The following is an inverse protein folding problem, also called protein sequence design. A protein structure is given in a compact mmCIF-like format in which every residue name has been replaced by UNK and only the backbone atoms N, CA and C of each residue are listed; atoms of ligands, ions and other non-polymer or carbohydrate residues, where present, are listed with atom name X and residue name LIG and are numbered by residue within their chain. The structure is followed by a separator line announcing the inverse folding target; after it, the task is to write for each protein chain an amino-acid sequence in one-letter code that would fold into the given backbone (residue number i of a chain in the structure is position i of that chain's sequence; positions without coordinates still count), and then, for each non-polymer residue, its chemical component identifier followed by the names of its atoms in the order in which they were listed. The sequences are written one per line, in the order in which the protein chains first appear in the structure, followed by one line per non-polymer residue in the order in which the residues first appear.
data_IF_705512021346
#
_entry.id   IF_705512021346
#
_cell.length_a   1.000
_cell.length_b   1.000
_cell.length_c   1.000
_cell.angle_alpha   90.00
_cell.angle_beta   90.00
_cell.angle_gamma   90.00
#
_symmetry.space_group_name_H-M   'P 1'
#
loop_
_entity.id
_entity.type
_entity.pdbx_description
1 polymer ?
#
# COMPACT_ATOMS: atom_id res chain seq x y z
N UNK A 1 -33.27 20.95 -23.20
CA UNK A 1 -32.34 20.64 -22.68
C UNK A 1 -32.02 19.58 -21.23
N UNK A 2 -31.67 18.59 -21.71
CA UNK A 2 -30.91 17.74 -20.20
C UNK A 2 -30.21 18.43 -19.83
N UNK A 3 -30.72 18.57 -18.11
CA UNK A 3 -29.55 19.23 -16.74
C UNK A 3 -28.18 18.33 -17.04
N UNK A 4 -27.22 18.75 -17.16
CA UNK A 4 -25.87 18.47 -16.86
C UNK A 4 -26.27 18.23 -15.38
N UNK A 5 -25.65 16.66 -14.84
CA UNK A 5 -25.29 16.86 -13.57
C UNK A 5 -23.64 16.23 -13.13
N UNK A 6 -23.01 16.81 -12.25
CA UNK A 6 -21.97 16.44 -12.22
C UNK A 6 -21.65 14.48 -12.01
N UNK A 7 -20.28 14.25 -12.37
CA UNK A 7 -20.40 13.05 -11.98
C UNK A 7 -20.59 12.39 -10.90
N UNK A 8 -19.83 13.40 -9.45
CA UNK A 8 -20.12 13.09 -8.39
C UNK A 8 -22.11 13.02 -8.02
N UNK A 9 -22.90 13.56 -8.71
CA UNK A 9 -24.06 13.61 -8.30
C UNK A 9 -24.93 12.87 -8.88
N UNK A 10 -24.71 12.44 -10.30
CA UNK A 10 -25.03 11.28 -11.37
C UNK A 10 -25.45 9.83 -10.95
N UNK A 11 -26.68 10.18 -11.56
CA UNK A 11 -27.22 8.27 -11.02
C UNK A 11 -26.30 7.09 -11.98
N UNK A 12 -25.97 6.37 -11.65
CA UNK A 12 -24.86 5.19 -12.74
C UNK A 12 -26.34 4.02 -12.60
N UNK A 13 -25.53 3.79 -13.85
CA UNK A 13 -26.15 2.22 -14.25
C UNK A 13 -25.21 1.44 -15.05
N UNK A 14 -24.47 0.94 -14.68
CA UNK A 14 -23.55 -0.40 -14.71
C UNK A 14 -24.07 -1.64 -14.50
N UNK A 15 -23.48 -2.21 -15.78
CA UNK A 15 -23.88 -3.94 -16.30
C UNK A 15 -25.77 -4.03 -16.18
N UNK A 16 -26.20 -2.46 -16.44
CA UNK A 16 -27.97 -3.15 -16.58
C UNK A 16 -28.64 -2.56 -15.19
N UNK A 17 -27.71 -2.12 -14.44
CA UNK A 17 -28.37 -2.07 -12.83
C UNK A 17 -28.09 -0.93 -12.36
N UNK A 18 -29.17 -0.19 -11.83
CA UNK A 18 -29.21 1.24 -11.68
C UNK A 18 -28.92 0.89 -9.76
N UNK A 19 -27.84 2.14 -9.85
CA UNK A 19 -26.88 2.12 -8.16
C UNK A 19 -27.82 3.04 -7.68
N UNK A 20 -28.19 3.03 -6.64
CA UNK A 20 -29.09 3.51 -5.27
C UNK A 20 -28.54 4.66 -4.81
N UNK A 21 -27.12 4.72 -4.51
CA UNK A 21 -26.30 5.77 -4.39
C UNK A 21 -25.78 6.69 -5.47
N UNK A 22 -25.42 8.23 -5.15
CA UNK A 22 -24.54 8.95 -5.80
C UNK A 22 -23.34 8.73 -5.61
N UNK A 23 -21.97 8.82 -6.22
CA UNK A 23 -20.97 8.98 -5.41
C UNK A 23 -20.89 9.80 -4.17
N UNK A 24 -21.67 10.88 -4.32
CA UNK A 24 -21.54 12.10 -3.11
C UNK A 24 -22.61 11.76 -2.25
N UNK A 25 -23.35 10.90 -2.31
CA UNK A 25 -24.03 10.36 -1.01
C UNK A 25 -23.20 9.52 -0.28
N UNK A 26 -22.81 8.48 -1.01
CA UNK A 26 -21.43 7.67 -0.52
C UNK A 26 -20.44 8.40 0.25
N UNK A 27 -19.79 9.31 -0.53
CA UNK A 27 -18.32 10.19 0.67
C UNK A 27 -19.01 11.13 1.43
N UNK A 28 -20.13 11.49 1.64
CA UNK A 28 -20.98 12.55 2.55
C UNK A 28 -21.32 12.54 3.88
N UNK A 29 -21.46 10.83 3.44
CA UNK A 29 -21.91 10.09 5.22
C UNK A 29 -20.33 9.47 5.97
N UNK A 30 -19.30 9.70 4.87
CA UNK A 30 -17.85 9.69 5.73
C UNK A 30 -16.96 10.69 6.14
N UNK A 31 -18.23 12.19 6.01
CA UNK A 31 -17.52 13.43 6.95
C UNK A 31 -17.63 13.64 7.85
N UNK A 32 -16.70 14.10 8.56
CA UNK A 32 -16.41 13.99 10.44
C UNK A 32 -17.19 15.30 10.54
N UNK A 33 -17.81 16.45 9.83
CA UNK A 33 -18.42 17.91 10.00
C UNK A 33 -18.35 18.28 8.49
N UNK A 34 -20.30 18.67 8.90
CA UNK A 34 -21.16 18.91 7.33
C UNK A 34 -20.31 20.22 6.90
N UNK A 35 -19.38 21.07 8.17
CA UNK A 35 -19.35 22.55 8.15
C UNK A 35 -18.01 22.96 7.72
N UNK A 36 -17.24 22.09 7.64
CA UNK A 36 -15.94 22.59 7.28
C UNK A 36 -15.34 21.52 5.97
N UNK A 37 -16.17 21.22 5.09
CA UNK A 37 -15.58 20.74 3.83
C UNK A 37 -15.89 21.50 2.92
N UNK A 38 -15.05 22.01 2.02
CA UNK A 38 -15.00 22.21 0.77
C UNK A 38 -15.33 21.56 -0.51
N UNK A 39 -16.57 21.18 -0.88
CA UNK A 39 -16.94 20.31 -1.80
C UNK A 39 -16.51 20.78 -3.09
N UNK A 40 -15.38 20.59 -3.77
CA UNK A 40 -15.30 21.17 -5.20
C UNK A 40 -16.18 20.57 -6.49
N UNK A 41 -17.55 21.36 -6.63
CA UNK A 41 -18.12 20.90 -7.77
C UNK A 41 -17.07 21.39 -8.93
N UNK A 42 -16.75 20.34 -10.12
CA UNK A 42 -16.56 20.47 -11.18
C UNK A 42 -16.60 19.55 -12.26
N UNK A 43 -17.64 20.05 -12.94
CA UNK A 43 -18.00 19.31 -14.42
C UNK A 43 -19.17 19.01 -14.29
N UNK A 44 -20.07 19.33 -15.42
CA UNK A 44 -21.85 18.72 -15.92
C UNK A 44 -20.95 17.71 -16.41
N UNK A 45 -22.09 16.67 -15.81
CA UNK A 45 -21.93 15.18 -16.69
C UNK A 45 -23.27 14.77 -16.68
N UNK A 46 -23.57 14.30 -17.99
CA UNK A 46 -24.80 13.33 -18.60
C UNK A 46 -24.58 12.08 -17.40
N UNK A 47 -25.77 11.44 -16.94
CA UNK A 47 -25.76 10.20 -16.36
C UNK A 47 -25.63 9.03 -17.20
N UNK A 48 -24.44 8.38 -16.42
CA UNK A 48 -23.63 7.24 -17.52
C UNK A 48 -24.24 6.18 -17.26
N UNK A 49 -24.67 5.55 -18.42
CA UNK A 49 -24.73 3.96 -18.54
C UNK A 49 -23.29 3.27 -19.20
N UNK A 50 -22.65 2.38 -18.22
CA UNK A 50 -21.50 2.18 -18.74
C UNK A 50 -21.64 0.73 -18.03
N UNK A 51 -21.00 0.00 -19.19
CA UNK A 51 -20.98 -1.64 -18.97
C UNK A 51 -18.95 -1.61 -18.43
N UNK A 52 -19.08 -2.81 -17.38
CA UNK A 52 -17.87 -3.00 -17.10
C UNK A 52 -17.05 -3.44 -17.67
N UNK A 53 -15.75 -3.45 -18.26
CA UNK A 53 -15.09 -3.80 -19.07
C UNK A 53 -14.57 -5.34 -18.02
N UNK A 54 -14.96 -6.23 -18.15
CA UNK A 54 -14.12 -7.60 -17.33
C UNK A 54 -13.06 -7.81 -18.21
N UNK A 55 -12.27 -7.66 -17.26
CA UNK A 55 -10.51 -8.10 -17.58
C UNK A 55 -10.30 -9.36 -17.51
N UNK A 56 -10.97 -10.24 -19.24
CA UNK A 56 -10.33 -11.80 -19.04
C UNK A 56 -8.45 -11.54 -18.57
N UNK A 57 -8.19 -12.53 -17.65
CA UNK A 57 -6.73 -12.30 -16.96
C UNK A 57 -5.86 -13.24 -18.31
N UNK A 58 -5.58 -12.44 -19.65
CA UNK A 58 -4.53 -13.51 -20.07
C UNK A 58 -3.14 -14.00 -18.94
N UNK A 59 -3.16 -14.88 -18.56
CA UNK A 59 -1.69 -14.98 -17.88
C UNK A 59 -0.85 -15.74 -19.20
N UNK A 60 -0.03 -14.51 -19.25
CA UNK A 60 1.19 -14.75 -19.52
C UNK A 60 2.40 -15.56 -18.55
N UNK A 61 3.09 -16.26 -19.22
CA UNK A 61 4.09 -17.02 -17.86
C UNK A 61 5.02 -16.10 -17.89
N UNK A 62 5.13 -15.14 -16.67
CA UNK A 62 6.17 -14.58 -16.33
C UNK A 62 7.85 -15.53 -16.46
N UNK A 63 8.61 -14.98 -16.71
CA UNK A 63 9.99 -15.84 -16.71
C UNK A 63 11.14 -14.96 -15.22
N UNK A 64 10.73 -16.06 -14.33
CA UNK A 64 11.58 -15.68 -13.11
C UNK A 64 12.84 -15.56 -13.15
N UNK A 65 14.30 -15.71 -14.19
CA UNK A 65 15.05 -15.32 -14.37
C UNK A 65 15.81 -14.11 -13.97
N UNK A 66 14.89 -13.06 -14.38
CA UNK A 66 15.44 -12.14 -14.18
C UNK A 66 15.57 -10.92 -13.55
N UNK A 67 15.16 -11.28 -12.15
CA UNK A 67 14.51 -10.54 -11.03
C UNK A 67 15.03 -9.24 -10.74
N UNK A 68 16.72 -8.78 -11.12
CA UNK A 68 16.95 -7.34 -10.82
C UNK A 68 16.65 -7.38 -11.87
N UNK A 69 16.79 -7.29 -13.19
CA UNK A 69 16.09 -6.76 -14.81
C UNK A 69 15.06 -6.20 -14.17
N UNK A 70 14.16 -6.48 -13.62
CA UNK A 70 12.66 -6.52 -13.55
C UNK A 70 12.49 -4.98 -12.54
N UNK A 71 13.63 -4.95 -11.60
CA UNK A 71 13.74 -4.52 -10.16
C UNK A 71 14.29 -2.92 -10.49
N UNK A 72 15.28 -3.03 -11.42
CA UNK A 72 15.66 -1.54 -12.22
C UNK A 72 14.73 -0.94 -12.99
N UNK A 73 14.14 -1.88 -13.73
CA UNK A 73 12.54 -1.41 -15.12
C UNK A 73 11.83 -0.56 -13.98
N UNK A 74 11.43 -1.18 -12.77
CA UNK A 74 10.08 -0.80 -11.86
C UNK A 74 10.71 0.61 -11.17
N UNK A 75 12.11 0.36 -10.49
CA UNK A 75 12.13 1.85 -9.81
C UNK A 75 12.69 2.74 -10.75
N UNK A 76 12.47 2.88 -11.86
CA UNK A 76 13.00 3.71 -13.07
C UNK A 76 11.40 4.00 -13.27
N UNK A 77 10.40 3.80 -13.21
CA UNK A 77 9.05 3.63 -13.53
C UNK A 77 8.00 4.32 -12.45
N UNK A 78 8.73 4.32 -10.89
CA UNK A 78 7.92 4.95 -9.86
C UNK A 78 7.96 6.23 -10.19
N UNK A 79 8.51 7.36 -10.85
CA UNK A 79 8.16 8.53 -10.43
C UNK A 79 7.08 8.90 -11.99
N UNK A 80 7.39 7.94 -12.57
CA UNK A 80 6.18 8.22 -14.00
C UNK A 80 4.75 8.25 -13.04
N UNK A 81 3.64 8.91 -14.18
CA UNK A 81 2.32 8.79 -13.56
C UNK A 81 1.70 8.15 -14.14
N UNK A 82 1.32 7.10 -13.31
CA UNK A 82 0.66 5.99 -13.19
C UNK A 82 -0.38 5.73 -13.83
N UNK A 83 -1.21 5.12 -14.83
CA UNK A 83 -2.44 5.46 -15.30
C UNK A 83 -3.34 4.09 -14.09
N UNK A 84 -5.00 4.88 -13.85
CA UNK A 84 -5.66 3.95 -12.96
C UNK A 84 -5.69 2.58 -13.48
N UNK A 85 -5.48 1.63 -12.67
CA UNK A 85 -6.14 0.21 -13.56
C UNK A 85 -7.55 0.03 -13.40
N UNK A 86 -8.76 0.46 -14.06
CA UNK A 86 -9.54 0.70 -13.87
C UNK A 86 -10.68 -0.69 -14.13
N UNK A 87 -10.58 -2.11 -14.11
CA UNK A 87 -10.36 -3.33 -14.27
C UNK A 87 -10.28 -3.29 -12.55
N UNK A 88 -9.40 -3.04 -11.73
CA UNK A 88 -9.19 -3.18 -10.20
C UNK A 88 -9.57 -2.17 -9.45
N UNK A 89 -10.81 -1.59 -9.56
CA UNK A 89 -10.46 -0.04 -9.15
C UNK A 89 -11.31 -0.19 -8.01
N UNK A 90 -11.62 -0.91 -7.34
CA UNK A 90 -11.76 -1.24 -5.82
C UNK A 90 -10.71 -1.94 -5.26
N UNK A 91 -10.17 -3.01 -5.36
CA UNK A 91 -9.02 -3.47 -4.16
C UNK A 91 -7.68 -2.53 -4.58
N UNK A 92 -7.36 -2.02 -5.43
CA UNK A 92 -6.67 -0.58 -6.20
C UNK A 92 -6.82 0.59 -5.07
N UNK A 93 -8.18 1.26 -5.28
CA UNK A 93 -8.57 2.21 -4.48
C UNK A 93 -8.38 2.35 -2.27
N UNK A 94 -8.69 1.16 -2.24
CA UNK A 94 -8.03 0.25 -0.76
C UNK A 94 -6.57 0.23 -0.30
N UNK A 95 -5.76 -0.22 -1.11
CA UNK A 95 -4.42 -0.34 -1.76
C UNK A 95 -3.43 1.19 -1.28
N UNK A 96 -4.54 1.94 -2.39
CA UNK A 96 -3.63 3.15 -2.23
C UNK A 96 -4.18 4.44 -0.64
N UNK A 97 -5.27 3.68 0.09
CA UNK A 97 -5.75 4.23 1.09
C UNK A 97 -4.57 3.75 2.30
N UNK A 98 -4.47 2.55 2.01
CA UNK A 98 -3.55 1.75 3.01
C UNK A 98 -2.46 2.28 2.92
N UNK A 99 -2.06 2.47 1.58
CA UNK A 99 -0.56 3.25 1.92
C UNK A 99 -0.27 4.51 2.26
N UNK A 100 -1.31 5.27 1.66
CA UNK A 100 -1.57 6.78 2.19
C UNK A 100 -1.19 6.53 4.39
N UNK A 101 -1.91 5.67 4.64
CA UNK A 101 -2.08 5.76 5.71
C UNK A 101 -1.03 5.22 6.69
N UNK A 102 0.09 4.20 6.08
CA UNK A 102 1.25 3.84 6.48
C UNK A 102 2.27 4.59 6.49
N UNK A 103 2.46 5.44 4.69
CA UNK A 103 3.42 6.71 4.48
C UNK A 103 3.07 7.75 6.16
N UNK A 104 1.49 7.65 6.31
CA UNK A 104 1.93 9.36 7.39
C UNK A 104 2.35 8.57 8.60
N UNK A 105 2.31 7.27 9.03
CA UNK A 105 2.16 6.49 10.75
C UNK A 105 4.35 6.90 11.08
N UNK A 106 5.12 6.66 8.96
CA UNK A 106 6.24 6.65 9.43
C UNK A 106 6.90 8.81 10.03
N UNK A 107 5.75 9.32 9.65
CA UNK A 107 5.95 10.72 9.82
C UNK A 107 5.97 11.19 11.29
N UNK A 108 7.04 12.39 11.46
CA UNK A 108 6.34 12.82 13.14
C UNK A 108 5.17 13.57 13.38
N UNK A 109 4.30 13.21 14.39
CA UNK A 109 3.36 13.67 14.88
C UNK A 109 2.02 12.53 14.16
N UNK A 110 2.59 11.20 14.09
CA UNK A 110 1.84 10.45 13.74
C UNK A 110 0.39 10.10 15.26
N UNK A 111 -0.61 9.38 14.48
CA UNK A 111 -1.77 9.66 15.80
C UNK A 111 -1.99 8.30 15.37
N UNK A 112 -3.21 7.65 16.89
CA UNK A 112 -3.84 6.48 16.96
C UNK A 112 -4.71 6.81 15.16
N UNK A 113 -5.20 5.51 14.60
CA UNK A 113 -5.93 5.47 12.92
C UNK A 113 -7.14 6.53 13.17
N UNK A 114 -7.77 6.04 14.44
CA UNK A 114 -8.69 7.12 14.58
C UNK A 114 -9.29 8.48 14.82
N UNK A 115 -7.66 9.39 14.82
CA UNK A 115 -7.47 10.50 15.14
C UNK A 115 -6.84 11.08 13.47
N UNK A 116 -7.19 10.12 12.65
CA UNK A 116 -7.02 10.40 11.24
C UNK A 116 -8.02 10.77 10.29
N UNK A 117 -7.36 11.86 9.63
CA UNK A 117 -8.22 12.13 8.18
C UNK A 117 -7.95 11.64 6.74
N UNK A 118 -8.56 11.28 5.62
CA UNK A 118 -8.58 11.62 4.44
C UNK A 118 -9.02 12.36 3.75
N UNK A 119 -8.33 13.23 2.96
CA UNK A 119 -8.65 14.05 1.06
C UNK A 119 -8.95 13.40 0.29
N UNK A 120 -9.26 12.89 -0.19
CA UNK A 120 -9.80 12.15 -1.52
C UNK A 120 -9.95 12.66 -3.06
N UNK A 121 -9.29 12.82 -4.25
CA UNK A 121 -8.73 13.43 -5.16
C UNK A 121 -8.82 12.15 -6.63
N UNK A 122 -9.63 12.68 -7.14
CA UNK A 122 -10.08 12.23 -8.63
C UNK A 122 -9.72 12.99 -9.99
N UNK A 123 -8.36 12.64 -10.05
CA UNK A 123 -8.80 13.69 -11.77
C UNK A 123 -9.18 12.45 -12.69
N UNK A 124 -9.86 12.35 -13.44
CA UNK A 124 -10.81 11.25 -14.70
C UNK A 124 -10.71 11.39 -16.14
N UNK A 125 -10.70 10.39 -16.72
CA UNK A 125 -10.88 10.47 -17.97
C UNK A 125 -12.36 9.66 -18.18
N UNK A 126 -13.24 10.70 -18.59
CA UNK A 126 -14.70 10.08 -18.79
C UNK A 126 -15.07 9.90 -19.76
N UNK A 127 -13.92 9.88 -20.96
CA UNK A 127 -14.99 9.06 -22.60
C UNK A 127 -14.72 8.02 -22.82
N UNK A 128 -13.35 7.15 -21.92
CA UNK A 128 -13.38 5.79 -22.36
C UNK A 128 -14.01 5.05 -22.00
N UNK A 129 -14.99 4.01 -22.21
CA UNK A 129 -15.70 2.91 -21.99
C UNK A 129 -15.29 2.59 -20.37
N UNK A 130 -16.30 2.27 -19.92
CA UNK A 130 -15.65 1.38 -18.37
C UNK A 130 -14.88 2.46 -17.17
N UNK A 131 -14.68 3.72 -17.79
CA UNK A 131 -14.25 4.33 -17.01
C UNK A 131 -15.46 5.23 -15.28
N UNK A 132 -16.42 5.45 -16.06
CA UNK A 132 -17.53 6.09 -15.23
C UNK A 132 -17.61 4.95 -14.04
N UNK A 133 -17.56 3.55 -14.69
CA UNK A 133 -17.68 2.55 -13.87
C UNK A 133 -16.81 2.08 -12.49
N UNK A 134 -15.36 2.38 -12.96
CA UNK A 134 -14.34 2.36 -12.41
C UNK A 134 -14.67 3.32 -11.45
N UNK A 135 -14.59 4.69 -11.46
CA UNK A 135 -14.52 6.40 -10.89
C UNK A 135 -16.00 5.62 -9.99
N UNK A 136 -17.01 5.14 -10.03
CA UNK A 136 -18.39 4.85 -8.99
C UNK A 136 -17.48 3.94 -8.17
N UNK A 137 -16.92 2.81 -8.44
CA UNK A 137 -16.32 2.02 -7.93
C UNK A 137 -15.27 1.97 -7.12
N UNK A 138 -14.23 3.26 -7.42
CA UNK A 138 -13.65 4.02 -6.95
C UNK A 138 -14.26 4.37 -5.11
N UNK A 139 -15.19 5.43 -5.63
CA UNK A 139 -15.92 6.35 -4.70
C UNK A 139 -16.29 5.25 -3.67
N UNK A 140 -17.14 4.14 -4.08
CA UNK A 140 -17.50 3.39 -3.05
C UNK A 140 -16.67 2.73 -2.45
N UNK A 141 -16.05 1.83 -2.70
CA UNK A 141 -14.44 1.40 -2.39
C UNK A 141 -14.08 2.48 -1.22
N UNK A 142 -14.04 3.57 -1.23
CA UNK A 142 -13.60 4.78 -0.42
C UNK A 142 -14.27 4.84 0.38
N UNK A 143 -15.49 5.15 0.58
CA UNK A 143 -16.46 5.03 1.35
C UNK A 143 -16.52 3.94 2.42
N UNK A 144 -16.90 3.02 1.46
CA UNK A 144 -16.85 1.64 2.57
C UNK A 144 -15.38 1.35 3.05
N UNK A 145 -14.28 1.94 3.25
CA UNK A 145 -12.76 1.13 3.72
C UNK A 145 -12.49 2.30 4.33
N UNK A 146 -13.12 3.70 4.25
CA UNK A 146 -13.02 4.36 5.24
C UNK A 146 -13.75 4.10 6.54
N UNK A 147 -14.98 4.10 6.40
CA UNK A 147 -16.04 3.57 7.57
C UNK A 147 -15.52 2.53 8.20
N UNK A 148 -15.03 1.11 7.56
CA UNK A 148 -14.54 -0.17 8.03
C UNK A 148 -12.96 0.30 8.85
N UNK A 149 -12.49 1.24 8.63
CA UNK A 149 -11.61 1.81 9.33
C UNK A 149 -11.47 2.60 10.40
N UNK A 150 -12.83 2.97 11.16
CA UNK A 150 -13.25 4.06 11.68
C UNK A 150 -12.67 5.04 11.87
N UNK A 151 -12.27 5.91 10.40
CA UNK A 151 -11.32 7.35 10.01
C UNK A 151 -12.79 8.18 9.33
N UNK A 152 -11.90 9.09 9.05
CA UNK A 152 -13.68 10.19 8.37
C UNK A 152 -12.61 10.95 7.22
N UNK A 153 -13.42 11.07 6.46
CA UNK A 153 -13.19 12.15 5.45
C UNK A 153 -12.77 13.74 5.58
N UNK A 154 -12.29 14.19 5.22
CA UNK A 154 -11.94 15.81 5.02
C UNK A 154 -12.26 16.49 4.52
N UNK A 155 -12.65 15.88 3.20
CA UNK A 155 -12.74 16.55 1.72
C UNK A 155 -13.20 15.35 1.03
N UNK A 156 -13.77 15.91 -0.01
CA UNK A 156 -13.13 15.01 -1.71
C UNK A 156 -13.18 16.00 -2.81
N UNK A 157 -12.92 15.52 -3.96
CA UNK A 157 -12.87 16.24 -4.94
C UNK A 157 -13.00 15.36 -6.23
N UNK A 158 -13.47 15.99 -7.68
CA UNK A 158 -13.63 15.19 -8.88
C UNK A 158 -13.28 16.30 -9.75
N UNK A 159 -12.22 15.96 -10.66
CA UNK A 159 -12.16 16.87 -11.52
C UNK A 159 -11.65 16.08 -13.33
N UNK A 160 -12.31 16.45 -14.37
CA UNK A 160 -12.44 16.08 -15.79
C UNK A 160 -11.13 16.25 -16.27
N UNK A 161 -10.37 15.06 -16.81
CA UNK A 161 -9.03 15.19 -16.96
C UNK A 161 -9.14 14.62 -18.96
N UNK A 162 -8.41 15.17 -19.55
CA UNK A 162 -8.42 14.40 -21.25
C UNK A 162 -7.58 13.40 -21.14
N UNK A 163 -6.61 12.66 -20.05
CA UNK A 163 -5.49 12.13 -20.28
C UNK A 163 -5.70 11.05 -19.35
N UNK A 164 -5.04 10.90 -18.77
CA UNK A 164 -5.41 9.39 -17.47
C UNK A 164 -6.49 9.72 -16.23
N UNK A 165 -6.55 8.44 -15.88
CA UNK A 165 -7.67 8.63 -14.71
C UNK A 165 -6.39 8.23 -13.15
N UNK A 166 -6.57 9.17 -12.12
CA UNK A 166 -5.94 8.94 -11.40
C UNK A 166 -6.67 9.55 -10.12
N UNK A 167 -6.44 8.73 -9.02
CA UNK A 167 -6.76 8.80 -7.60
C UNK A 167 -5.47 9.36 -6.93
N UNK A 168 -5.66 10.16 -5.88
CA UNK A 168 -4.61 10.88 -4.65
C UNK A 168 -5.30 11.09 -3.42
N UNK A 169 -4.69 10.18 -2.46
CA UNK A 169 -5.56 10.27 -1.28
C UNK A 169 -4.26 11.10 -0.14
N UNK A 170 -4.63 11.88 0.87
CA UNK A 170 -4.00 12.52 1.78
C UNK A 170 -4.44 12.42 2.76
N UNK A 171 -3.31 12.10 3.73
CA UNK A 171 -3.52 12.09 5.39
C UNK A 171 -3.47 13.22 6.00
N UNK A 172 -4.29 13.75 7.35
CA UNK A 172 -4.32 14.23 8.01
C UNK A 172 -5.00 14.02 9.12
N UNK A 173 -4.53 14.73 10.29
CA UNK A 173 -5.49 14.75 11.70
C UNK A 173 -6.93 15.33 12.01
N UNK A 174 -7.41 14.61 12.65
CA UNK A 174 -8.55 15.64 13.23
C UNK A 174 -8.77 16.62 14.05
N UNK A 175 -7.59 16.20 15.07
CA UNK A 175 -7.30 17.29 16.33
C UNK A 175 -5.90 17.92 16.41
N UNK A 176 -6.03 18.64 16.95
CA UNK A 176 -3.87 19.23 17.49
C UNK A 176 -3.85 18.30 19.13
N UNK A 177 -3.42 17.44 18.95
CA UNK A 177 -2.80 16.81 20.18
C UNK A 177 -1.79 17.71 21.05
N UNK A 178 -2.27 17.88 22.26
CA UNK A 178 -1.58 19.48 22.98
C UNK A 178 0.33 19.22 23.03
N UNK A 179 0.90 17.91 22.76
CA UNK A 179 1.96 17.32 22.76
C UNK A 179 2.45 17.51 21.71
N UNK A 180 2.38 18.00 20.40
CA UNK A 180 2.84 18.25 18.92
C UNK A 180 3.46 19.89 19.32
N UNK A 181 4.73 19.81 18.74
CA UNK A 181 5.40 21.33 18.72
C UNK A 181 4.33 21.87 16.82
N UNK A 182 4.28 23.30 17.40
CA UNK A 182 3.36 24.00 16.45
C UNK A 182 4.20 23.45 15.11
N UNK A 183 5.59 23.91 14.96
CA UNK A 183 6.17 23.32 14.08
C UNK A 183 6.33 22.12 13.50
N UNK A 184 5.50 21.38 13.84
CA UNK A 184 5.85 19.68 13.36
C UNK A 184 4.49 19.64 12.38
N UNK A 185 3.20 20.53 12.56
CA UNK A 185 1.73 20.08 12.28
C UNK A 185 1.79 21.15 10.81
N UNK A 186 1.93 20.63 9.69
CA UNK A 186 2.38 21.54 8.60
C UNK A 186 1.39 21.32 7.37
N UNK A 187 0.52 22.77 7.25
CA UNK A 187 -0.46 22.74 6.20
C UNK A 187 0.39 22.81 4.96
N UNK A 188 -0.11 22.22 3.82
CA UNK A 188 1.05 22.78 2.75
C UNK A 188 0.53 23.67 1.62
N UNK A 189 1.05 24.75 1.04
CA UNK A 189 0.35 26.25 0.55
C UNK A 189 -0.36 25.48 -0.95
N UNK A 190 0.03 24.07 -1.06
CA UNK A 190 -0.91 23.35 -2.38
C UNK A 190 -1.57 22.12 -1.86
N UNK A 191 -2.37 22.33 -0.78
CA UNK A 191 -3.38 21.34 -0.03
C UNK A 191 -4.28 21.09 -1.24
N UNK A 192 -4.71 20.25 -1.72
CA UNK A 192 -5.90 19.65 -1.99
C UNK A 192 -7.11 20.20 -1.77
N UNK A 193 -7.52 20.18 -0.23
CA UNK A 193 -8.60 20.52 0.28
C UNK A 193 -8.67 21.15 1.48
N UNK A 194 -9.65 22.31 1.68
CA UNK A 194 -9.31 23.08 2.83
C UNK A 194 -8.20 22.92 3.66
N UNK A 195 -7.42 23.82 3.35
CA UNK A 195 -6.51 24.19 3.95
C UNK A 195 -5.93 24.15 5.54
N UNK A 196 -7.05 23.80 6.46
CA UNK A 196 -7.71 24.12 7.83
C UNK A 196 -7.38 22.96 8.25
N UNK A 197 -7.72 21.98 7.52
CA UNK A 197 -7.07 20.54 8.68
C UNK A 197 -5.45 20.68 8.53
N UNK A 198 -4.76 20.29 9.87
CA UNK A 198 -3.85 20.22 10.15
C UNK A 198 -3.05 18.86 9.48
N UNK A 199 -1.83 18.86 8.70
CA UNK A 199 -1.49 17.61 8.23
C UNK A 199 -0.41 17.08 8.83
N UNK A 200 -0.03 16.14 8.82
CA UNK A 200 1.22 15.32 9.63
C UNK A 200 2.32 16.12 9.62
N UNK A 201 3.86 16.01 10.12
CA UNK A 201 4.29 16.61 10.06
C UNK A 201 5.01 16.20 8.56
N UNK A 202 6.70 16.72 8.36
CA UNK A 202 6.76 16.84 7.39
C UNK A 202 8.26 16.03 7.56
N UNK A 203 9.07 15.59 8.36
CA UNK A 203 9.83 14.70 9.21
C UNK A 203 9.79 13.69 9.72
N UNK A 204 10.45 12.78 9.04
CA UNK A 204 10.01 11.19 9.32
C UNK A 204 10.92 10.86 10.96
N UNK A 205 9.70 10.26 11.40
CA UNK A 205 10.20 9.64 12.90
C UNK A 205 10.93 8.74 12.42
N UNK A 206 10.78 7.75 11.82
CA UNK A 206 11.65 6.63 11.68
C UNK A 206 12.42 6.89 10.01
N UNK A 207 14.00 6.40 10.11
CA UNK A 207 14.25 6.64 8.86
C UNK A 207 13.98 5.51 7.81
N UNK A 208 14.16 6.19 6.64
CA UNK A 208 13.82 5.47 5.66
C UNK A 208 15.26 4.25 4.70
N UNK A 209 15.74 4.97 5.57
CA UNK A 209 17.15 3.77 4.82
C UNK A 209 17.99 2.64 6.17
N UNK A 210 17.87 1.84 5.39
CA UNK A 210 18.89 0.29 6.23
C UNK A 210 20.04 1.42 6.91
N UNK A 211 20.02 1.07 8.63
CA UNK A 211 21.25 1.01 9.25
C UNK A 211 22.08 0.09 8.84
N UNK A 212 23.51 0.48 9.35
CA UNK A 212 24.41 -0.70 9.04
C UNK A 212 24.94 -1.61 10.25
N UNK A 213 24.28 -2.45 10.64
CA UNK A 213 23.68 -3.35 11.65
C UNK A 213 23.41 -4.70 11.05
N UNK A 214 24.73 -5.31 11.21
CA UNK A 214 24.43 -7.01 10.53
C UNK A 214 23.42 -8.03 11.05
N UNK A 215 23.52 -7.25 12.25
CA UNK A 215 23.00 -8.10 13.59
C UNK A 215 21.27 -8.09 13.83
N UNK A 216 21.09 -6.89 13.04
CA UNK A 216 19.72 -6.55 13.11
C UNK A 216 18.64 -6.83 12.02
N UNK A 217 17.18 -6.68 12.79
CA UNK A 217 16.39 -8.10 11.72
C UNK A 217 16.17 -7.01 10.51
N UNK A 218 14.92 -7.41 9.81
CA UNK A 218 14.57 -7.25 8.78
C UNK A 218 13.70 -7.84 8.58
N UNK A 219 12.33 -7.36 8.75
CA UNK A 219 10.85 -7.92 9.31
C UNK A 219 9.86 -7.48 8.06
N UNK A 220 9.43 -8.36 7.22
CA UNK A 220 7.81 -7.44 6.51
C UNK A 220 6.71 -7.68 7.13
N UNK A 221 5.66 -6.93 7.02
CA UNK A 221 4.45 -6.85 7.74
C UNK A 221 3.74 -6.74 6.96
N UNK A 222 2.59 -7.51 5.96
CA UNK A 222 1.10 -7.49 4.90
C UNK A 222 0.66 -6.82 6.01
N UNK A 223 0.19 -6.14 5.60
CA UNK A 223 -1.00 -5.63 6.33
C UNK A 223 -2.60 -6.08 5.91
N UNK A 224 -2.58 -6.38 4.82
CA UNK A 224 -3.92 -7.90 4.07
C UNK A 224 -3.62 -9.62 4.48
N UNK A 225 -4.57 -9.80 4.84
CA UNK A 225 -4.32 -11.76 4.67
C UNK A 225 -4.42 -11.72 3.18
N UNK A 226 -4.85 -11.87 1.98
CA UNK A 226 -4.50 -11.67 0.65
C UNK A 226 -3.88 -12.41 0.25
N UNK A 227 -3.78 -13.28 -0.71
CA UNK A 227 -2.98 -13.93 -1.90
C UNK A 227 -2.37 -12.95 -2.50
N UNK A 228 -0.44 -13.15 -2.75
CA UNK A 228 0.21 -12.55 -3.89
C UNK A 228 -0.90 -12.63 -5.15
N UNK A 229 -1.03 -11.50 -5.92
CA UNK A 229 -1.30 -11.48 -6.72
C UNK A 229 -0.32 -10.56 -7.61
N UNK A 230 -0.29 -10.48 -9.07
CA UNK A 230 0.35 -9.65 -9.84
C UNK A 230 -0.45 -8.26 -10.70
N UNK A 231 -1.68 -8.82 -10.70
CA UNK A 231 -2.39 -7.68 -11.83
C UNK A 231 -2.63 -6.73 -11.41
N UNK A 232 -2.44 -5.56 -12.18
CA UNK A 232 -2.22 -4.15 -11.91
C UNK A 232 -1.33 -3.64 -11.38
N UNK A 233 -0.37 -4.42 -11.38
CA UNK A 233 1.29 -4.28 -10.38
C UNK A 233 1.94 -3.25 -11.43
N UNK A 234 2.97 -2.33 -10.87
CA UNK A 234 4.18 -2.29 -12.01
C UNK A 234 5.26 -3.00 -13.10
N UNK A 235 5.16 -4.27 -12.17
CA UNK A 235 5.66 -5.16 -13.10
C UNK A 235 4.63 -5.51 -14.17
N UNK A 236 3.57 -5.71 -14.27
CA UNK A 236 2.44 -5.90 -15.26
C UNK A 236 2.29 -4.72 -16.19
N UNK A 237 2.64 -3.90 -15.94
CA UNK A 237 2.73 -2.18 -16.71
C UNK A 237 4.10 -2.27 -17.29
N UNK A 238 5.14 -2.45 -16.88
CA UNK A 238 6.67 -2.47 -17.50
C UNK A 238 6.35 -3.84 -18.44
N UNK A 239 6.23 -5.02 -18.13
CA UNK A 239 5.70 -6.12 -19.33
C UNK A 239 4.99 -6.02 -20.21
N UNK A 240 4.06 -5.16 -20.33
CA UNK A 240 2.97 -5.14 -21.32
C UNK A 240 1.95 -6.08 -21.01
N UNK A 241 1.76 -6.67 -19.80
CA UNK A 241 0.88 -7.53 -19.42
C UNK A 241 -0.16 -7.60 -18.86
N UNK A 242 -1.28 -7.86 -18.85
CA UNK A 242 -2.62 -7.48 -17.58
C UNK A 242 -2.35 -8.67 -16.43
N UNK A 243 -1.02 -9.61 -16.16
CA UNK A 243 -0.98 -10.50 -15.16
C UNK A 243 -2.22 -11.35 -14.34
N UNK A 244 -2.17 -11.77 -13.64
CA UNK A 244 -3.21 -12.56 -13.20
C UNK A 244 -4.87 -11.53 -12.13
N UNK A 245 -4.98 -12.29 -11.25
CA UNK A 245 -6.00 -10.92 -10.59
C UNK A 245 -5.21 -10.25 -9.86
N UNK A 246 -5.92 -8.84 -9.16
CA UNK A 246 -5.38 -7.74 -8.44
C UNK A 246 -5.52 -8.80 -6.86
N UNK A 247 -4.39 -8.33 -6.11
CA UNK A 247 -4.66 -8.72 -4.54
C UNK A 247 -5.69 -8.00 -4.06
N UNK A 248 -6.63 -8.63 -3.50
CA UNK A 248 -8.16 -8.66 -2.98
C UNK A 248 -8.21 -7.88 -1.67
N UNK A 249 -7.61 -6.73 -1.87
CA UNK A 249 -7.54 -5.61 -0.69
C UNK A 249 -8.80 -5.08 0.02
N UNK A 250 -9.20 -5.93 1.42
CA UNK A 250 -10.11 -5.20 1.84
C UNK A 250 -10.37 -5.96 3.51
N UNK A 251 -9.28 -5.96 4.04
CA UNK A 251 -9.24 -7.05 5.45
C UNK A 251 -8.69 -5.47 6.55
N UNK A 252 -10.12 -4.55 6.61
CA UNK A 252 -9.68 -3.14 7.40
C UNK A 252 -9.54 -4.14 9.28
N UNK A 253 -10.01 -4.61 9.42
CA UNK A 253 -9.87 -5.19 10.82
C UNK A 253 -8.23 -5.85 10.88
N UNK A 254 -7.64 -6.69 10.33
CA UNK A 254 -6.60 -6.36 10.19
C UNK A 254 -5.31 -5.60 10.40
N UNK A 255 -6.17 -4.87 9.09
CA UNK A 255 -4.93 -3.74 9.02
C UNK A 255 -5.04 -2.62 9.87
N UNK A 256 -6.15 -2.44 10.74
CA UNK A 256 -5.80 -2.09 11.99
C UNK A 256 -5.16 -2.46 13.28
N UNK A 257 -5.14 -3.41 13.60
CA UNK A 257 -4.11 -4.36 14.46
C UNK A 257 -3.07 -3.83 13.91
N UNK A 258 -2.77 -4.53 12.69
CA UNK A 258 -1.56 -4.15 12.18
C UNK A 258 -0.54 -2.90 12.18
N UNK A 259 -1.63 -2.05 12.16
CA UNK A 259 -1.24 -0.20 12.21
C UNK A 259 -0.88 0.19 13.51
N UNK A 260 -1.88 -0.89 14.75
CA UNK A 260 -1.53 -0.15 15.88
C UNK A 260 -0.12 -0.74 16.46
N UNK A 261 -0.19 -1.85 16.36
CA UNK A 261 1.07 -2.32 16.94
C UNK A 261 2.31 -1.90 16.40
N UNK A 262 2.39 -1.41 14.91
CA UNK A 262 3.65 -0.77 14.38
C UNK A 262 3.66 0.55 15.09
N UNK A 263 2.73 1.33 15.15
CA UNK A 263 2.31 2.48 15.58
C UNK A 263 3.51 2.82 16.74
N UNK A 264 3.14 1.72 17.73
CA UNK A 264 3.97 1.58 19.07
C UNK A 264 4.89 1.25 18.89
N UNK A 265 5.95 0.53 18.20
CA UNK A 265 6.91 0.67 17.78
C UNK A 265 7.88 1.53 17.45
N UNK A 266 7.31 2.38 16.72
CA UNK A 266 7.48 3.90 16.68
C UNK A 266 7.41 4.65 17.67
N UNK A 267 6.71 4.70 18.54
CA UNK A 267 6.76 5.69 19.91
C UNK A 267 7.86 5.18 20.83
N UNK A 268 8.11 3.66 20.80
CA UNK A 268 8.69 2.95 21.92
C UNK A 268 10.46 2.86 21.19
N UNK A 269 10.44 3.39 20.10
CA UNK A 269 11.48 3.72 19.13
C UNK A 269 11.91 2.23 19.11
N UNK A 270 11.99 1.49 18.61
CA UNK A 270 12.05 -0.31 18.25
C UNK A 270 12.52 -0.12 17.04
N UNK A 271 11.72 0.41 15.93
CA UNK A 271 11.60 0.27 14.61
C UNK A 271 12.78 1.77 14.41
N UNK A 272 14.11 0.86 13.78
CA UNK A 272 15.69 1.40 13.21
C UNK A 272 15.03 2.15 12.23
N UNK A 273 14.97 2.08 11.50
CA UNK A 273 14.64 2.37 9.73
C UNK A 273 13.31 1.26 9.70
N UNK A 274 12.25 2.28 8.21
CA UNK A 274 11.06 1.80 7.54
C UNK A 274 10.83 1.70 6.64
N UNK A 275 9.73 0.97 5.67
CA UNK A 275 9.51 1.54 4.48
C UNK A 275 8.14 1.31 3.78
N UNK A 276 6.80 1.96 3.85
CA UNK A 276 5.85 0.77 2.93
C UNK A 276 5.99 0.22 1.93
N UNK A 277 5.69 -1.04 1.77
CA UNK A 277 5.63 -1.64 1.01
C UNK A 277 3.95 -1.72 -0.27
N UNK A 278 3.78 -0.90 -1.18
CA UNK A 278 2.97 -1.21 -2.28
C UNK A 278 3.31 -0.95 -3.76
N UNK A 279 3.41 0.17 -4.49
CA UNK A 279 4.19 -0.02 -5.55
C UNK A 279 5.43 -0.05 -5.60
N UNK A 280 5.66 -1.49 -6.47
CA UNK A 280 6.40 -2.26 -6.86
C UNK A 280 6.47 -3.16 -6.27
N UNK A 281 5.62 -3.18 -4.89
CA UNK A 281 6.22 -4.72 -4.20
C UNK A 281 7.21 -4.31 -3.05
N UNK A 282 7.25 -5.72 -2.25
CA UNK A 282 8.75 -5.92 -1.72
C UNK A 282 9.97 -5.84 -1.83
N UNK A 283 10.16 -6.22 -2.92
CA UNK A 283 11.66 -5.72 -3.11
C UNK A 283 11.91 -4.50 -3.21
N UNK A 284 10.90 -3.57 -4.19
CA UNK A 284 11.34 -2.49 -4.77
C UNK A 284 11.49 -1.85 -3.17
N UNK A 285 10.54 -1.76 -2.34
CA UNK A 285 10.53 -1.03 -1.39
C UNK A 285 12.02 -0.98 -0.12
N UNK A 286 12.02 -2.64 -0.30
CA UNK A 286 13.75 -2.99 0.08
C UNK A 286 14.95 -2.12 -0.62
N UNK A 287 14.68 -2.40 -1.91
CA UNK A 287 15.85 -1.60 -2.89
C UNK A 287 15.74 0.12 -2.54
N UNK A 288 14.68 0.69 -2.36
CA UNK A 288 14.33 1.73 -2.06
C UNK A 288 15.19 1.99 -0.13
N UNK A 289 15.13 1.30 0.64
CA UNK A 289 15.80 0.78 1.70
C UNK A 289 17.35 1.17 1.45
N UNK A 290 17.73 0.56 0.32
CA UNK A 290 19.37 -0.02 0.27
C UNK A 290 19.92 1.75 -0.03
N UNK A 291 21.03 1.58 0.89
CA UNK A 291 21.85 2.92 0.14
C UNK A 291 23.58 2.09 -0.58
N UNK A 292 24.47 3.47 -0.90
CA UNK A 292 25.22 2.82 -1.34
C UNK A 292 26.50 1.51 -1.06
N UNK A 293 26.62 1.75 0.28
CA UNK A 293 27.40 0.67 1.34
C UNK A 293 26.76 -0.37 1.71
N UNK A 294 24.73 -0.13 1.65
CA UNK A 294 24.21 -1.06 3.21
C UNK A 294 22.85 -1.45 1.54
N UNK A 295 23.28 -2.65 2.16
CA UNK A 295 22.46 -3.03 0.85
C UNK A 295 21.14 -4.39 2.01
N UNK A 296 21.01 -5.73 1.16
CA UNK A 296 20.18 -6.57 2.33
C UNK A 296 20.46 -8.07 1.93
N UNK A 297 20.47 -8.93 2.65
CA UNK A 297 20.24 -10.16 2.30
C UNK A 297 19.21 -11.47 2.87
N UNK A 298 18.21 -11.74 2.06
CA UNK A 298 16.67 -11.46 3.03
C UNK A 298 16.83 -12.98 2.40
N UNK A 299 15.52 -13.68 2.87
CA UNK A 299 15.18 -15.24 2.54
C UNK A 299 13.38 -15.51 2.58
N UNK A 300 13.01 -15.44 1.61
CA UNK A 300 11.35 -15.05 1.09
C UNK A 300 10.62 -16.72 1.62
N UNK A 301 11.39 -18.05 1.73
CA UNK A 301 10.98 -19.03 1.91
C UNK A 301 10.03 -19.36 3.12
N UNK A 302 10.42 -18.30 4.07
CA UNK A 302 9.07 -18.13 5.00
C UNK A 302 7.63 -17.34 4.32
N UNK A 303 7.52 -16.91 3.40
CA UNK A 303 6.63 -16.38 3.06
C UNK A 303 5.86 -17.26 1.89
N UNK A 304 6.90 -17.65 0.84
CA UNK A 304 6.33 -18.92 0.25
C UNK A 304 5.56 -19.99 0.86
N UNK A 305 6.01 -20.62 2.02
CA UNK A 305 5.45 -21.24 2.64
C UNK A 305 4.00 -21.10 3.22
N UNK A 306 4.17 -19.86 4.14
CA UNK A 306 3.19 -19.57 4.95
C UNK A 306 1.98 -19.62 3.86
N UNK A 307 2.12 -19.04 2.71
CA UNK A 307 1.04 -18.61 1.24
C UNK A 307 0.49 -19.88 0.32
N UNK A 308 1.93 -20.88 0.36
CA UNK A 308 1.73 -22.18 -0.32
C UNK A 308 2.31 -21.54 -1.88
N UNK A 309 2.70 -20.34 -2.05
CA UNK A 309 2.94 -19.65 -3.20
C UNK A 309 4.29 -20.22 -3.34
N UNK A 310 4.53 -20.67 -4.62
CA UNK A 310 5.58 -21.24 -5.46
C UNK A 310 6.34 -20.21 -6.83
N UNK A 311 5.92 -19.22 -6.71
CA UNK A 311 6.34 -18.25 -7.66
C UNK A 311 6.69 -17.18 -7.32
N UNK A 312 8.22 -17.13 -6.83
CA UNK A 312 8.65 -15.78 -6.43
C UNK A 312 8.37 -14.51 -6.48
N UNK A 313 8.16 -14.38 -7.81
CA UNK A 313 7.58 -12.97 -8.33
C UNK A 313 6.69 -11.95 -7.53
N UNK A 314 5.61 -13.06 -7.29
CA UNK A 314 4.49 -12.82 -6.51
C UNK A 314 4.53 -12.13 -4.86
N UNK A 315 5.88 -12.98 -4.52
CA UNK A 315 5.54 -12.51 -2.75
C UNK A 315 6.84 -11.09 -3.62
N UNK A 316 7.59 -11.12 -4.32
CA UNK A 316 8.32 -10.17 -5.13
C UNK A 316 8.10 -8.68 -5.40
N UNK A 317 7.29 -9.26 -6.36
CA UNK A 317 6.30 -7.45 -6.56
C UNK A 317 4.66 -7.46 -6.49
N UNK A 318 4.27 -8.51 -5.66
CA UNK A 318 2.67 -8.08 -5.66
C UNK A 318 2.64 -6.54 -4.75
N UNK A 319 1.66 -5.94 -4.53
CA UNK A 319 1.43 -4.33 -4.29
C UNK A 319 0.35 -5.03 -3.65
N UNK A 320 0.14 -5.83 -2.55
CA UNK A 320 -0.22 -5.67 -1.28
C UNK A 320 0.71 -4.70 0.02
N UNK A 321 -0.24 -3.57 0.67
CA UNK A 321 0.09 -3.06 1.84
C UNK A 321 0.91 -3.44 2.52
N UNK A 322 2.01 -3.11 3.14
CA UNK A 322 2.87 -3.53 4.21
C UNK A 322 3.99 -2.72 4.63
N UNK A 323 4.49 -3.02 5.81
CA UNK A 323 5.70 -2.43 6.47
C UNK A 323 6.81 -3.35 6.08
N UNK A 324 8.14 -2.60 5.86
CA UNK A 324 9.02 -3.37 6.06
C UNK A 324 9.86 -2.46 7.53
N UNK A 325 9.86 -3.03 8.32
CA UNK A 325 10.86 -2.61 9.25
C UNK A 325 12.38 -2.91 9.91
N UNK A 326 12.84 -2.47 9.77
CA UNK A 326 14.58 -3.29 10.39
C UNK A 326 14.62 -2.50 12.23
N UNK A 327 15.02 -3.50 12.96
CA UNK A 327 14.85 -3.55 14.55
C UNK A 327 16.32 -4.41 14.90
N UNK A 328 16.63 -3.52 16.48
CA UNK A 328 17.97 -4.50 16.85
C UNK A 328 17.64 -6.16 17.14
N UNK A 329 18.37 -7.16 16.63
CA UNK A 329 18.54 -8.18 17.89
C UNK A 329 18.26 -8.51 19.30
N UNK A 330 18.51 -7.32 19.91
CA UNK A 330 18.15 -7.32 21.26
C UNK A 330 16.44 -6.99 21.35
N UNK A 331 15.86 -6.53 20.47
CA UNK A 331 14.45 -6.17 20.55
C UNK A 331 13.52 -7.03 19.87
N UNK A 332 13.95 -8.28 19.23
CA UNK A 332 13.80 -9.48 18.61
C UNK A 332 12.71 -10.25 19.61
N UNK A 333 12.42 -10.47 20.63
CA UNK A 333 12.21 -11.28 21.46
C UNK A 333 10.83 -10.85 21.52
N UNK A 334 10.92 -9.21 22.03
CA UNK A 334 9.76 -8.54 22.43
C UNK A 334 8.72 -8.42 21.11
N UNK A 335 9.15 -8.29 19.81
CA UNK A 335 8.64 -7.84 18.83
C UNK A 335 7.87 -9.17 18.60
N UNK A 336 8.64 -10.21 18.78
CA UNK A 336 7.73 -11.51 18.43
C UNK A 336 6.74 -11.91 19.39
N UNK A 337 7.00 -11.64 20.19
CA UNK A 337 6.03 -12.08 21.22
C UNK A 337 4.65 -10.83 20.86
N UNK A 338 4.89 -9.46 20.60
CA UNK A 338 3.49 -8.75 20.38
C UNK A 338 3.23 -9.29 19.22
N UNK A 339 3.42 -9.45 18.24
CA UNK A 339 2.74 -9.51 16.66
C UNK A 339 2.41 -10.96 17.15
N UNK A 340 2.52 -12.08 17.87
CA UNK A 340 1.96 -13.21 17.51
C UNK A 340 0.69 -13.30 19.37
N UNK A 341 0.75 -12.23 19.97
CA UNK A 341 -0.11 -11.45 20.69
C UNK A 341 -1.88 -11.09 20.00
N UNK A 342 -1.15 -10.59 18.93
CA UNK A 342 -2.18 -9.70 18.23
C UNK A 342 -2.78 -10.70 17.12
N UNK A 343 -2.17 -11.62 16.58
CA UNK A 343 -2.32 -12.23 15.76
C UNK A 343 -1.98 -12.35 14.36
N UNK A 344 -0.86 -10.69 14.31
CA UNK A 344 -0.50 -10.62 13.02
C UNK A 344 0.90 -11.69 12.41
N UNK A 345 0.48 -11.98 11.05
CA UNK A 345 1.39 -12.25 10.33
C UNK A 345 2.89 -11.46 9.96
N UNK A 346 3.92 -11.99 10.62
CA UNK A 346 5.22 -11.04 10.23
C UNK A 346 5.97 -12.31 9.85
N UNK A 347 7.16 -11.77 9.07
CA UNK A 347 8.55 -12.71 8.54
C UNK A 347 9.60 -11.52 8.63
N UNK A 348 10.22 -12.17 9.47
CA UNK A 348 11.43 -12.26 9.77
C UNK A 348 12.82 -12.33 8.27
N UNK A 349 13.03 -11.86 7.25
CA UNK A 349 13.40 -11.81 6.29
C UNK A 349 15.34 -12.21 5.89
N UNK A 350 15.51 -11.42 7.03
CA UNK A 350 17.25 -11.19 7.18
C UNK A 350 17.91 -10.46 7.57
N UNK A 351 19.17 -9.66 7.26
CA UNK A 351 19.80 -8.90 7.63
C UNK A 351 20.31 -7.74 7.22
N UNK A 352 20.52 -6.98 7.24
CA UNK A 352 21.51 -5.96 6.57
C UNK A 352 22.92 -6.55 5.79
N UNK A 353 23.11 -5.80 4.62
CA UNK A 353 24.48 -6.60 4.10
C UNK A 353 24.80 -5.52 3.81
N UNK A 354 26.66 -5.15 4.38
CA UNK A 354 27.40 -3.91 3.86
C UNK A 354 28.46 -4.06 3.33
N UNK A 355 29.11 -3.12 2.79
CA UNK A 355 29.60 -3.39 1.67
C UNK A 355 28.74 -3.62 0.16
N UNK A 356 27.97 -3.18 -0.06
CA UNK A 356 27.16 -3.61 -0.77
C UNK A 356 25.76 -2.79 -1.03
N UNK A 357 25.24 -2.19 -2.19
CA UNK A 357 24.14 -1.60 -1.87
C UNK A 357 22.81 -2.46 -2.80
N UNK A 358 23.18 -3.43 -2.73
CA UNK A 358 22.18 -4.53 -3.44
C UNK A 358 21.27 -5.48 -2.45
N UNK A 359 20.29 -6.05 -3.11
CA UNK A 359 19.38 -6.88 -2.18
C UNK A 359 19.51 -8.39 -2.77
N UNK A 360 19.98 -9.12 -2.02
CA UNK A 360 20.23 -10.79 -2.49
C UNK A 360 18.87 -11.69 -1.98
N UNK A 361 18.46 -12.21 -3.02
CA UNK A 361 17.11 -12.91 -2.57
C UNK A 361 17.26 -14.17 -2.40
N UNK A 362 17.28 -15.05 -1.29
CA UNK A 362 17.33 -16.21 -0.97
C UNK A 362 15.82 -16.93 -1.55
N UNK A 363 15.39 -18.08 -2.04
CA UNK A 363 14.05 -18.51 -2.49
C UNK A 363 14.08 -20.00 -2.47
N UNK A 364 14.96 -20.54 -1.03
CA UNK A 364 15.18 -22.18 -1.29
C UNK A 364 13.91 -22.58 -1.11
N UNK A 365 13.32 -23.68 -1.36
CA UNK A 365 12.61 -24.53 -1.03
C UNK A 365 12.62 -25.18 0.63
N UNK A 366 12.69 -24.70 1.59
CA UNK A 366 13.05 -25.57 2.81
C UNK A 366 11.97 -26.44 3.20
N UNK A 367 11.01 -27.33 2.08
CA UNK A 367 10.59 -28.15 2.73
C UNK A 367 11.28 -29.31 3.42
N UNK A 368 10.88 -29.80 4.82
CA UNK A 368 11.42 -30.85 5.27
C UNK A 368 12.48 -31.49 4.93
N UNK A 369 12.59 -31.99 3.35
CA UNK A 369 14.16 -32.38 2.92
C UNK A 369 15.18 -31.32 3.00
N UNK A 370 14.90 -29.99 2.99
CA UNK A 370 15.66 -29.37 2.87
C UNK A 370 16.39 -29.05 4.32
N UNK A 371 15.76 -28.80 5.58
CA UNK A 371 15.88 -28.89 6.58
C UNK A 371 17.34 -30.39 7.33
N UNK A 372 16.82 -31.40 6.32
CA UNK A 372 17.51 -32.46 6.80
C UNK A 372 18.39 -32.75 5.66
N UNK A 373 18.66 -32.15 5.11
CA UNK A 373 19.92 -31.98 4.27
C UNK A 373 20.65 -30.80 4.72
N UNK A 374 20.34 -29.95 5.27
CA UNK A 374 21.40 -29.01 5.69
C UNK A 374 22.14 -29.74 7.46
N UNK A 375 20.95 -30.21 7.67
CA UNK A 375 21.49 -31.26 9.26
C UNK A 375 22.09 -32.27 8.75
N UNK A 376 22.00 -33.11 7.67
CA UNK A 376 22.79 -34.14 7.00
C UNK A 376 24.41 -33.44 6.62
N UNK A 377 24.33 -32.33 5.99
CA UNK A 377 25.77 -31.61 5.63
C UNK A 377 26.64 -31.38 7.08
N UNK A 378 26.00 -31.04 7.63
CA UNK A 378 26.67 -30.49 9.27
C UNK A 378 26.99 -31.26 9.98
N UNK A 379 26.48 -32.33 9.71
CA UNK A 379 26.90 -33.73 10.72
C UNK A 379 28.05 -34.75 9.66
N UNK A 380 28.41 -34.34 8.43
CA UNK A 380 29.07 -34.85 7.42
C UNK A 380 30.67 -33.95 7.83
N UNK A 381 30.46 -32.27 8.31
CA UNK A 381 31.61 -32.03 8.40
C UNK A 381 32.06 -31.62 9.47
N UNK A 382 31.52 -32.57 10.75
CA UNK A 382 31.68 -33.02 11.89
C UNK A 382 32.97 -34.36 12.46
N UNK A 383 32.90 -35.04 10.99
CA UNK A 383 33.35 -36.40 11.14
C UNK A 383 34.98 -36.48 10.43
N UNK A 384 35.44 -35.35 9.83
CA UNK A 384 36.60 -35.49 9.43
C UNK A 384 37.93 -34.66 10.04
N UNK A 385 37.84 -34.82 11.16
CA UNK A 385 39.37 -34.69 12.16
C UNK A 385 40.04 -35.21 12.89
#
# INVERSE_FOLDING_TARGET
MKEKTSALHSKYIIDGVSRRLTPAEMLDDCIASKDEVTIQKNGDFEPVVDESTDPSPSMKKFQSQNVQGYLATIVSLLDEPRPFPAAYADPYTRGRIAKALLDAVWMNGHFNLGDLTIAARWKWNCKPLGNMAAFYSSAEATADYINNLGICLSGYSFTESGRLCQTAFKVGACEKTESQDEDDIFLPEDAPFGSEHPVLGRRRAVPDKLAADPDSWIIYVPFDSCDFRLGGSLLCDALGQNGDNFPEIGDADYFIDCYEVIREFIEDRIAVSAATVCDGGLLTALKLMCSGDVGADIDISGIMSAYGEDKKLRILFSEIPGAIIQIKDSDYDYVDAEFLLQDIAYYPMGHPATGTGEVNVKAGGSGIAGILQSLLSSQASEGED
#
